data_IF_938471031859
#
_entry.id   IF_938471031859
#
_cell.length_a   1.000
_cell.length_b   1.000
_cell.length_c   1.000
_cell.angle_alpha   90.00
_cell.angle_beta   90.00
_cell.angle_gamma   90.00
#
_symmetry.space_group_name_H-M   'P 1'
#
loop_
_entity.id
_entity.type
_entity.pdbx_description
1 polymer ?
#
# COMPACT_ATOMS: atom_id res chain seq x y z
N UNK A 1 17.28 -5.08 -4.20
CA UNK A 1 16.98 -5.20 -2.48
C UNK A 1 15.51 -5.22 -2.43
N UNK A 2 14.91 -5.38 -1.82
CA UNK A 2 13.58 -6.06 -1.35
C UNK A 2 13.53 -5.36 -0.27
N UNK A 3 12.52 -4.44 0.12
CA UNK A 3 12.01 -3.46 1.25
C UNK A 3 10.53 -3.32 1.18
N UNK A 4 9.98 -2.86 2.41
CA UNK A 4 8.82 -2.97 2.68
C UNK A 4 8.50 -1.06 2.27
N UNK A 5 7.53 -0.77 1.32
CA UNK A 5 7.60 0.58 0.93
C UNK A 5 6.24 1.06 0.86
N UNK A 6 5.62 2.43 0.76
CA UNK A 6 4.13 3.10 0.50
C UNK A 6 4.43 3.44 -1.04
N UNK A 7 3.89 3.17 -1.44
CA UNK A 7 3.71 2.81 -3.21
C UNK A 7 2.55 2.98 -3.87
N UNK A 8 2.48 3.01 -5.14
CA UNK A 8 1.30 3.51 -5.43
C UNK A 8 1.48 1.76 -6.25
N UNK A 9 -0.10 0.98 -5.88
CA UNK A 9 0.07 -0.33 -5.50
C UNK A 9 -1.75 -1.03 -5.62
N UNK A 10 -1.71 -1.96 -6.53
CA UNK A 10 -2.88 -2.79 -6.43
C UNK A 10 -3.18 -4.16 -5.50
N UNK A 11 -2.38 -4.18 -4.43
CA UNK A 11 -2.12 -5.04 -3.93
C UNK A 11 -3.67 -4.77 -2.53
N UNK A 12 -4.22 -3.95 -2.21
CA UNK A 12 -5.46 -3.73 -2.19
C UNK A 12 -6.14 -2.92 -3.00
N UNK A 13 -8.01 -2.48 -2.66
CA UNK A 13 -8.17 -1.74 -3.45
C UNK A 13 -8.09 -0.01 -3.59
N UNK A 14 -7.29 -0.14 -2.86
CA UNK A 14 -6.58 1.31 -2.37
C UNK A 14 -5.46 1.51 -3.52
N UNK A 15 -5.36 3.16 -3.82
CA UNK A 15 -4.30 3.38 -4.85
C UNK A 15 -2.86 3.05 -4.40
N UNK A 16 -2.86 3.51 -2.93
CA UNK A 16 -1.27 3.83 -2.42
C UNK A 16 -1.32 2.79 -1.35
N UNK A 17 -0.70 2.09 -1.31
CA UNK A 17 -0.48 0.74 -0.19
C UNK A 17 1.02 0.32 0.17
N UNK A 18 1.27 0.41 2.11
CA UNK A 18 2.75 -0.56 1.91
C UNK A 18 2.55 -2.13 2.06
N UNK A 19 3.91 -2.11 0.83
CA UNK A 19 3.99 -3.94 0.93
C UNK A 19 5.45 -4.08 0.65
N UNK A 20 5.87 -5.42 0.40
CA UNK A 20 7.31 -5.48 -0.15
C UNK A 20 7.75 -5.53 -1.74
N UNK A 21 8.61 -4.09 -1.89
CA UNK A 21 8.78 -4.01 -3.26
C UNK A 21 10.26 -4.86 -4.08
N UNK A 22 10.58 -5.05 -5.28
CA UNK A 22 11.55 -5.44 -5.58
C UNK A 22 12.31 -3.50 -5.85
N UNK A 23 13.21 -3.77 -5.46
CA UNK A 23 13.77 -2.44 -6.02
C UNK A 23 14.91 -2.56 -6.75
N UNK A 24 14.86 -2.21 -8.31
CA UNK A 24 15.92 -2.53 -8.75
C UNK A 24 16.71 -0.82 -9.14
N UNK A 25 17.44 -0.86 -10.92
CA UNK A 25 17.66 0.21 -10.91
C UNK A 25 17.59 1.80 -11.42
N UNK A 26 15.84 1.44 -11.55
CA UNK A 26 15.03 2.92 -12.22
C UNK A 26 13.69 2.53 -10.81
N UNK A 27 14.13 2.27 -9.84
CA UNK A 27 13.00 1.92 -8.59
C UNK A 27 12.24 0.94 -8.25
N UNK A 28 10.75 1.12 -8.25
CA UNK A 28 10.36 -0.20 -7.81
C UNK A 28 10.03 -0.93 -9.30
N UNK A 29 10.77 -2.04 -8.76
CA UNK A 29 10.53 -3.21 -10.39
C UNK A 29 9.38 -3.73 -9.92
N UNK A 30 8.91 -4.17 -8.87
CA UNK A 30 7.71 -5.27 -8.74
C UNK A 30 7.27 -5.12 -7.29
N UNK A 31 6.10 -4.59 -7.57
CA UNK A 31 5.36 -4.61 -5.80
C UNK A 31 4.99 -6.23 -5.57
N UNK A 32 4.90 -6.87 -4.70
CA UNK A 32 5.03 -7.98 -4.01
C UNK A 32 3.89 -8.24 -3.51
N UNK A 33 3.14 -9.29 -3.68
CA UNK A 33 1.77 -9.44 -2.70
C UNK A 33 2.16 -9.21 -1.27
N UNK A 34 0.95 -9.22 -0.07
CA UNK A 34 0.91 -9.54 1.00
C UNK A 34 1.44 -10.82 1.88
N UNK A 35 1.45 -11.66 0.61
CA UNK A 35 1.28 -13.16 1.37
C UNK A 35 0.60 -13.98 2.09
N UNK A 36 0.52 -15.03 2.91
CA UNK A 36 -0.14 -15.32 3.65
C UNK A 36 -0.01 -14.96 5.25
N UNK A 37 -1.62 -14.10 5.37
CA UNK A 37 -1.50 -13.04 6.69
C UNK A 37 -2.94 -14.26 7.52
N UNK A 38 -2.19 -14.19 8.86
CA UNK A 38 -3.02 -14.59 9.53
C UNK A 38 -4.61 -14.19 9.75
N UNK A 39 -5.19 -14.73 10.86
CA UNK A 39 -6.96 -14.04 10.79
C UNK A 39 -6.73 -12.72 11.42
N UNK A 40 -6.13 -12.96 12.55
CA UNK A 40 -5.61 -11.67 13.46
C UNK A 40 -4.82 -10.14 12.17
N UNK A 41 -3.99 -10.64 11.69
CA UNK A 41 -3.32 -9.64 10.67
C UNK A 41 -4.41 -9.18 9.33
N UNK A 42 -5.88 -10.26 9.03
CA UNK A 42 -6.80 -9.82 7.79
C UNK A 42 -7.09 -9.26 8.40
N UNK A 43 -8.02 -9.54 9.68
CA UNK A 43 -8.98 -8.19 10.54
C UNK A 43 -8.26 -6.96 10.31
N UNK A 44 -6.95 -6.77 11.30
CA UNK A 44 -6.72 -5.64 11.24
C UNK A 44 -6.42 -4.71 10.25
N UNK A 45 -6.06 -5.71 8.61
CA UNK A 45 -5.99 -4.86 7.09
C UNK A 45 -7.74 -4.12 7.11
N UNK A 46 -8.16 -4.99 7.28
CA UNK A 46 -9.71 -4.81 7.00
C UNK A 46 -9.94 -3.65 7.55
N UNK A 47 -9.58 -3.74 8.93
CA UNK A 47 -10.11 -1.98 9.91
C UNK A 47 -9.59 -0.99 9.85
N UNK A 48 -8.34 -0.89 9.25
CA UNK A 48 -7.31 0.62 8.76
C UNK A 48 -7.75 0.39 7.53
N UNK A 49 -8.05 -0.03 6.36
CA UNK A 49 -8.29 0.37 5.22
C UNK A 49 -9.08 1.99 5.27
N UNK A 50 -10.36 1.61 5.30
CA UNK A 50 -11.13 3.03 5.71
C UNK A 50 -10.47 4.36 6.35
N UNK A 51 -9.64 4.24 7.22
CA UNK A 51 -8.43 5.53 7.71
C UNK A 51 -7.57 5.47 6.79
N UNK A 52 -6.98 4.86 5.85
CA UNK A 52 -5.63 4.95 4.68
C UNK A 52 -6.73 5.57 3.76
N UNK A 53 -7.72 4.86 3.38
CA UNK A 53 -8.65 6.08 2.12
C UNK A 53 -8.86 7.48 2.66
N UNK A 54 -9.30 7.80 3.68
CA UNK A 54 -9.48 8.90 4.14
C UNK A 54 -8.23 9.51 3.94
N UNK A 55 -6.89 9.50 4.20
CA UNK A 55 -5.66 10.18 4.55
C UNK A 55 -5.14 9.95 2.96
N UNK A 56 -5.24 8.93 1.79
CA UNK A 56 -4.86 9.08 0.13
C UNK A 56 -5.86 10.07 -0.37
N UNK A 57 -7.22 9.99 -0.08
CA UNK A 57 -8.40 11.43 -0.91
C UNK A 57 -7.53 12.43 -0.05
N UNK A 58 -7.37 12.90 0.83
CA UNK A 58 -6.71 14.10 1.79
C UNK A 58 -5.50 14.62 1.02
N UNK A 59 -4.85 13.62 0.67
CA UNK A 59 -3.76 14.24 0.24
C UNK A 59 -3.70 14.43 -1.45
N UNK A 60 -4.42 14.20 -2.46
CA UNK A 60 -4.92 13.79 -3.58
C UNK A 60 -6.05 15.48 -3.99
N UNK A 61 -7.04 15.38 -2.69
CA UNK A 61 -7.70 16.62 -2.43
C UNK A 61 -6.76 17.76 -2.49
N UNK A 62 -5.79 17.82 -1.69
CA UNK A 62 -4.81 19.05 -1.25
C UNK A 62 -4.43 19.16 -2.57
N UNK A 63 -3.58 17.92 -3.24
CA UNK A 63 -2.76 18.44 -4.36
C UNK A 63 -3.62 19.07 -5.47
N UNK A 64 -4.93 18.58 -6.04
CA UNK A 64 -5.90 19.48 -7.37
C UNK A 64 -6.10 20.49 -6.67
N UNK A 65 -6.26 21.42 -5.13
CA UNK A 65 -6.64 22.35 -5.29
C UNK A 65 -5.65 23.90 -5.56
#
# INVERSE_FOLDING_TARGET
VVECSFVQSTVTELPFFASKVRLGTVGVEEVLGLGHLSDFEQQGLESLKPELKSSIEKGIKFANQ
#
